data_IF_588348404673
#
_entry.id   IF_588348404673
#
_cell.length_a   1.000
_cell.length_b   1.000
_cell.length_c   1.000
_cell.angle_alpha   90.00
_cell.angle_beta   90.00
_cell.angle_gamma   90.00
#
_symmetry.space_group_name_H-M   'P 1'
#
loop_
_entity.id
_entity.type
_entity.pdbx_description
1 polymer ?
#
# COMPACT_ATOMS: atom_id res chain seq x y z
N UNK A 1 41.25 -53.33 26.44
CA UNK A 1 40.50 -53.93 25.94
C UNK A 1 39.35 -52.69 25.27
N UNK A 2 39.28 -53.37 24.13
CA UNK A 2 38.67 -52.09 23.29
C UNK A 2 36.49 -52.60 23.90
N UNK A 3 36.04 -51.01 23.50
CA UNK A 3 34.39 -50.90 23.84
C UNK A 3 34.64 -49.49 23.17
N UNK A 4 34.66 -49.09 21.62
CA UNK A 4 33.81 -48.61 20.64
C UNK A 4 32.78 -48.63 20.87
N UNK A 5 32.35 -47.09 20.15
CA UNK A 5 30.68 -46.72 19.55
C UNK A 5 29.68 -46.14 20.38
N UNK A 6 29.34 -44.93 20.01
CA UNK A 6 28.80 -44.50 18.97
C UNK A 6 29.03 -42.88 19.20
N UNK A 7 29.42 -41.92 18.35
CA UNK A 7 29.64 -40.76 18.03
C UNK A 7 28.56 -40.19 16.81
N UNK A 8 27.17 -40.07 17.27
CA UNK A 8 26.30 -39.45 16.45
C UNK A 8 26.85 -38.36 15.04
N UNK A 9 26.75 -39.16 13.80
CA UNK A 9 26.99 -38.16 12.67
C UNK A 9 26.14 -37.33 12.23
N UNK A 10 26.58 -36.46 12.45
CA UNK A 10 26.04 -35.01 11.69
C UNK A 10 26.18 -35.12 10.18
N UNK A 11 25.08 -35.65 9.64
CA UNK A 11 25.27 -35.61 8.13
C UNK A 11 25.21 -33.94 7.33
N UNK A 12 26.04 -33.49 7.02
CA UNK A 12 25.72 -32.05 6.38
C UNK A 12 25.12 -33.03 5.00
N UNK A 13 23.87 -31.64 4.89
CA UNK A 13 23.00 -31.98 3.50
C UNK A 13 23.66 -30.28 2.59
N UNK A 14 24.72 -30.43 1.79
CA UNK A 14 24.86 -29.39 1.11
C UNK A 14 23.50 -29.00 0.29
N UNK A 15 23.44 -27.61 0.38
CA UNK A 15 22.52 -26.98 -0.63
C UNK A 15 22.61 -27.61 -2.22
N UNK A 16 21.51 -28.17 -2.96
CA UNK A 16 21.24 -27.65 -4.36
C UNK A 16 20.00 -27.07 -3.97
N UNK A 17 20.31 -25.67 -4.18
CA UNK A 17 19.13 -24.84 -4.69
C UNK A 17 19.37 -23.89 -5.75
N UNK A 18 19.51 -24.76 -7.53
CA UNK A 18 20.44 -23.99 -8.08
C UNK A 18 18.61 -24.49 -9.34
N UNK A 19 17.82 -23.49 -9.79
CA UNK A 19 17.03 -23.36 -10.65
C UNK A 19 15.67 -23.55 -9.96
N UNK A 20 14.82 -22.35 -9.77
CA UNK A 20 13.81 -22.43 -9.83
C UNK A 20 13.88 -20.19 -10.00
N UNK A 21 14.20 -20.13 -11.39
CA UNK A 21 14.12 -18.96 -12.21
C UNK A 21 13.36 -19.43 -13.27
N UNK A 22 12.11 -18.73 -13.96
CA UNK A 22 11.13 -19.02 -15.20
C UNK A 22 9.99 -19.88 -14.72
N UNK A 23 8.72 -19.64 -15.41
CA UNK A 23 7.31 -20.15 -15.13
C UNK A 23 6.81 -20.13 -14.19
N UNK A 24 6.63 -19.05 -13.49
CA UNK A 24 4.74 -18.80 -12.78
C UNK A 24 4.13 -18.62 -13.90
N UNK A 25 3.63 -19.77 -14.46
CA UNK A 25 2.22 -19.56 -14.94
C UNK A 25 1.40 -20.02 -13.56
N UNK A 26 0.96 -18.60 -13.29
CA UNK A 26 -0.22 -18.41 -12.44
C UNK A 26 -1.45 -18.92 -12.87
N UNK A 27 -1.80 -19.85 -12.72
CA UNK A 27 -3.41 -20.38 -12.67
C UNK A 27 -4.35 -19.58 -11.97
N UNK A 28 -5.00 -19.01 -11.90
CA UNK A 28 -5.47 -18.43 -10.61
C UNK A 28 -6.40 -18.98 -9.92
N UNK A 29 -6.24 -19.08 -8.81
CA UNK A 29 -7.23 -19.53 -7.97
C UNK A 29 -8.39 -19.56 -8.16
N UNK A 30 -9.17 -20.55 -8.11
CA UNK A 30 -10.34 -20.75 -8.21
C UNK A 30 -11.26 -20.50 -7.57
N UNK A 31 -11.36 -18.89 -6.84
CA UNK A 31 -12.64 -18.11 -5.97
C UNK A 31 -13.71 -18.75 -6.41
N UNK A 32 -14.71 -18.67 -5.66
CA UNK A 32 -16.31 -19.15 -5.54
C UNK A 32 -16.71 -18.44 -6.94
N UNK A 33 -17.17 -19.71 -7.42
CA UNK A 33 -17.62 -18.53 -9.28
C UNK A 33 -19.20 -18.56 -8.58
N UNK A 34 -19.55 -16.80 -8.99
CA UNK A 34 -20.49 -16.63 -8.99
C UNK A 34 -21.93 -16.96 -9.82
N UNK A 35 -22.97 -16.79 -9.78
CA UNK A 35 -24.23 -17.55 -11.11
C UNK A 35 -23.37 -17.18 -12.28
N UNK A 36 -23.81 -18.27 -13.19
CA UNK A 36 -23.55 -17.77 -14.78
C UNK A 36 -24.47 -17.74 -15.61
N UNK A 37 -24.72 -16.83 -16.39
CA UNK A 37 -25.79 -16.17 -17.93
C UNK A 37 -25.75 -18.55 -18.42
N UNK A 38 -26.26 -18.67 -18.42
CA UNK A 38 -26.02 -19.84 -19.17
C UNK A 38 -26.14 -20.33 -20.65
N UNK A 39 -26.27 -19.14 -21.25
CA UNK A 39 -26.46 -19.13 -22.90
C UNK A 39 -24.63 -18.58 -23.07
N UNK A 40 -24.36 -18.18 -22.08
CA UNK A 40 -22.56 -17.70 -22.29
C UNK A 40 -21.74 -18.79 -21.60
N UNK A 41 -22.17 -19.87 -21.31
CA UNK A 41 -21.38 -20.71 -20.13
C UNK A 41 -20.32 -21.60 -21.26
N UNK A 42 -20.09 -22.66 -22.45
CA UNK A 42 -19.44 -22.48 -22.95
C UNK A 42 -18.37 -21.59 -23.61
N UNK A 43 -18.86 -20.02 -23.77
CA UNK A 43 -18.04 -18.93 -24.27
C UNK A 43 -17.31 -18.88 -23.15
N UNK A 44 -17.43 -18.54 -22.13
CA UNK A 44 -16.57 -18.10 -20.80
C UNK A 44 -15.51 -19.19 -20.36
N UNK A 45 -16.20 -20.61 -20.13
CA UNK A 45 -14.97 -21.58 -20.58
C UNK A 45 -14.17 -21.74 -21.63
N UNK A 46 -14.62 -21.27 -23.02
CA UNK A 46 -12.97 -21.33 -23.70
C UNK A 46 -12.36 -19.94 -23.76
N UNK A 47 -12.88 -18.93 -23.17
CA UNK A 47 -12.10 -17.66 -22.98
C UNK A 47 -11.13 -17.90 -21.54
N UNK A 48 -11.48 -18.80 -20.62
CA UNK A 48 -10.83 -19.46 -19.64
C UNK A 48 -9.72 -20.14 -19.88
N UNK A 49 -10.04 -21.06 -21.04
CA UNK A 49 -8.78 -22.00 -21.25
C UNK A 49 -7.68 -21.42 -21.91
N UNK A 50 -6.45 -22.05 -20.90
CA UNK A 50 -5.03 -21.56 -21.64
C UNK A 50 -4.67 -22.09 -22.80
N UNK A 51 -5.65 -23.26 -23.32
CA UNK A 51 -5.31 -24.04 -24.36
C UNK A 51 -5.84 -23.36 -25.95
N UNK A 52 -6.29 -22.13 -25.55
CA UNK A 52 -7.31 -21.14 -26.44
C UNK A 52 -5.78 -20.40 -26.90
N UNK A 53 -5.79 -19.88 -28.36
CA UNK A 53 -5.07 -18.52 -28.18
C UNK A 53 -5.59 -17.26 -27.61
N UNK A 54 -4.73 -16.32 -26.95
CA UNK A 54 -4.99 -15.20 -26.75
C UNK A 54 -6.30 -14.30 -27.35
N UNK A 55 -5.85 -13.72 -28.24
CA UNK A 55 -7.19 -13.01 -29.12
C UNK A 55 -8.70 -13.67 -28.92
N UNK A 56 -8.49 -15.00 -29.32
CA UNK A 56 -10.00 -15.69 -29.57
C UNK A 56 -10.38 -15.74 -28.31
N UNK A 57 -9.64 -15.95 -26.77
CA UNK A 57 -9.96 -15.65 -25.61
C UNK A 57 -10.65 -14.24 -25.50
N UNK A 58 -10.06 -13.65 -25.52
CA UNK A 58 -10.17 -12.04 -25.92
C UNK A 58 -11.75 -11.53 -26.30
N UNK A 59 -11.39 -11.72 -27.57
CA UNK A 59 -13.03 -12.53 -28.83
C UNK A 59 -14.13 -12.81 -27.96
N UNK A 60 -13.92 -14.04 -27.12
CA UNK A 60 -15.21 -14.88 -26.19
C UNK A 60 -15.65 -13.91 -24.85
N UNK A 61 -14.79 -13.69 -24.35
CA UNK A 61 -14.95 -12.42 -23.19
C UNK A 61 -15.64 -11.10 -23.50
N UNK A 62 -15.20 -10.79 -24.97
CA UNK A 62 -15.87 -9.68 -25.51
C UNK A 62 -17.80 -10.15 -25.74
N UNK A 63 -17.59 -11.39 -26.57
CA UNK A 63 -18.93 -11.62 -26.77
C UNK A 63 -19.31 -12.24 -25.44
N UNK A 64 -18.73 -12.58 -24.74
CA UNK A 64 -19.68 -12.89 -23.37
C UNK A 64 -20.57 -11.32 -22.59
N UNK A 65 -19.38 -10.41 -22.79
CA UNK A 65 -19.85 -9.14 -22.14
C UNK A 65 -20.78 -8.82 -22.99
N UNK A 66 -20.90 -8.55 -24.52
CA UNK A 66 -22.34 -8.60 -25.35
C UNK A 66 -23.49 -8.62 -25.05
N UNK A 67 -23.20 -10.24 -24.53
CA UNK A 67 -24.38 -11.00 -25.48
C UNK A 67 -25.75 -10.50 -23.32
N UNK A 68 -24.48 -10.12 -22.53
CA UNK A 68 -25.07 -9.99 -21.12
C UNK A 68 -25.44 -8.54 -20.70
N UNK A 69 -24.85 -7.01 -21.31
CA UNK A 69 -24.34 -6.48 -21.33
C UNK A 69 -26.33 -5.60 -21.25
N UNK A 70 -26.95 -6.05 -22.63
CA UNK A 70 -28.33 -5.66 -23.04
C UNK A 70 -29.08 -5.83 -21.55
N UNK A 71 -28.71 -6.76 -20.59
CA UNK A 71 -29.68 -7.88 -19.73
C UNK A 71 -29.42 -6.91 -18.46
N UNK A 72 -28.33 -5.95 -17.91
CA UNK A 72 -28.40 -5.63 -17.09
C UNK A 72 -29.39 -4.89 -16.51
N UNK A 73 -30.29 -4.54 -17.05
CA UNK A 73 -31.87 -3.97 -16.24
C UNK A 73 -31.55 -3.31 -15.28
N UNK A 74 -31.58 -3.32 -13.93
CA UNK A 74 -31.26 -3.04 -12.48
C UNK A 74 -30.57 -3.83 -11.89
N UNK A 75 -30.39 -5.22 -12.38
CA UNK A 75 -30.04 -6.24 -12.08
C UNK A 75 -28.55 -6.91 -11.48
N UNK A 76 -28.08 -5.97 -10.54
CA UNK A 76 -26.94 -6.07 -9.74
C UNK A 76 -27.12 -7.47 -9.16
N UNK A 77 -26.08 -8.50 -9.18
CA UNK A 77 -26.42 -9.90 -8.43
C UNK A 77 -27.27 -11.12 -9.80
N UNK A 78 -27.51 -10.45 -10.79
CA UNK A 78 -28.16 -11.40 -11.78
C UNK A 78 -27.00 -12.07 -12.23
N UNK A 79 -27.00 -13.65 -12.82
CA UNK A 79 -26.33 -14.63 -13.46
C UNK A 79 -25.49 -13.98 -15.29
N UNK A 80 -26.79 -12.71 -14.97
CA UNK A 80 -26.40 -11.78 -16.35
C UNK A 80 -25.56 -10.64 -15.80
N UNK A 81 -25.15 -10.06 -15.04
CA UNK A 81 -24.29 -8.77 -14.60
C UNK A 81 -22.97 -9.61 -14.10
N UNK A 82 -23.08 -10.95 -13.41
CA UNK A 82 -22.03 -11.54 -13.02
C UNK A 82 -21.09 -12.19 -14.23
N UNK A 83 -21.48 -12.73 -14.79
CA UNK A 83 -21.16 -12.63 -16.50
C UNK A 83 -20.35 -11.74 -17.13
N UNK A 84 -21.18 -10.54 -17.03
CA UNK A 84 -20.72 -9.24 -17.48
C UNK A 84 -19.53 -9.04 -16.29
N UNK A 85 -19.33 -8.50 -15.44
CA UNK A 85 -18.59 -7.95 -14.83
C UNK A 85 -17.09 -9.73 -14.48
N UNK A 86 -17.43 -10.71 -14.66
CA UNK A 86 -16.14 -11.40 -14.82
C UNK A 86 -16.01 -11.40 -15.93
N UNK A 87 -16.45 -11.31 -17.25
CA UNK A 87 -16.23 -10.51 -18.73
C UNK A 87 -15.23 -9.34 -18.50
N UNK A 88 -15.58 -8.50 -18.24
CA UNK A 88 -14.99 -7.31 -18.20
C UNK A 88 -13.41 -7.35 -17.39
N UNK A 89 -13.24 -7.98 -16.17
CA UNK A 89 -12.86 -7.73 -15.13
C UNK A 89 -11.06 -9.10 -15.94
N UNK A 90 -11.70 -10.08 -16.32
CA UNK A 90 -10.82 -11.34 -17.16
C UNK A 90 -10.47 -11.06 -18.31
N UNK A 91 -11.04 -10.11 -18.99
CA UNK A 91 -10.57 -9.68 -20.63
C UNK A 91 -9.40 -8.43 -19.83
N UNK A 92 -9.82 -7.62 -19.18
CA UNK A 92 -9.00 -6.66 -18.68
C UNK A 92 -7.32 -7.24 -17.97
N UNK A 93 -7.77 -8.25 -17.25
CA UNK A 93 -6.09 -8.96 -16.77
C UNK A 93 -5.57 -9.54 -18.07
N UNK A 94 -5.96 -10.20 -18.83
CA UNK A 94 -5.75 -10.91 -19.80
C UNK A 94 -5.18 -9.97 -20.65
N UNK A 95 -5.58 -9.39 -21.53
CA UNK A 95 -4.87 -8.06 -22.37
C UNK A 95 -3.75 -7.45 -21.49
N UNK A 96 -3.98 -7.22 -20.43
CA UNK A 96 -2.94 -6.37 -19.71
C UNK A 96 -1.30 -7.34 -19.48
N UNK A 97 -1.52 -9.00 -19.22
CA UNK A 97 -0.96 -9.93 -18.90
C UNK A 97 -0.40 -10.39 -19.83
N UNK A 98 -0.79 -10.42 -20.88
CA UNK A 98 -0.27 -11.71 -22.28
C UNK A 98 1.00 -10.80 -23.04
N UNK A 99 1.34 -12.20 -23.39
CA UNK A 99 2.59 -11.47 -24.51
C UNK A 99 3.61 -10.19 -24.03
N UNK A 100 3.50 -9.66 -22.92
CA UNK A 100 4.64 -8.56 -22.61
C UNK A 100 3.29 -7.67 -22.92
N UNK A 101 1.90 -7.57 -22.53
CA UNK A 101 1.33 -6.46 -22.66
C UNK A 101 1.06 -6.13 -23.99
N UNK A 102 1.37 -7.14 -25.01
CA UNK A 102 1.44 -6.55 -27.03
C UNK A 102 0.07 -6.26 -26.87
N UNK A 103 -0.93 -7.04 -26.24
CA UNK A 103 -2.48 -6.48 -26.71
C UNK A 103 -3.03 -5.40 -25.65
N UNK A 104 -2.43 -4.63 -24.85
CA UNK A 104 -2.91 -3.61 -24.50
C UNK A 104 -2.41 -2.14 -24.75
N UNK A 105 -3.31 -1.41 -24.61
CA UNK A 105 -3.22 -0.07 -25.42
C UNK A 105 -3.08 0.03 -26.48
N UNK A 106 -3.92 -0.36 -27.69
CA UNK A 106 -3.72 0.07 -29.10
C UNK A 106 -5.51 -0.37 -29.54
N UNK A 107 -5.66 -0.16 -30.80
CA UNK A 107 -6.76 -0.42 -31.13
C UNK A 107 -6.63 -2.29 -31.92
N UNK A 108 -7.44 -2.88 -30.87
CA UNK A 108 -7.18 -4.32 -31.56
C UNK A 108 -9.24 -4.84 -32.58
N UNK A 109 -8.18 -5.77 -33.43
CA UNK A 109 -9.63 -6.01 -33.87
C UNK A 109 -9.14 -7.77 -33.91
N UNK A 110 -10.42 -8.06 -32.87
CA UNK A 110 -10.67 -9.65 -32.50
C UNK A 110 -11.18 -10.46 -33.02
N UNK A 111 -11.16 -11.79 -33.86
CA UNK A 111 -11.80 -12.38 -34.52
C UNK A 111 -12.36 -13.95 -33.39
N UNK A 112 -13.44 -13.41 -32.95
CA UNK A 112 -14.31 -14.43 -32.77
C UNK A 112 -15.28 -15.83 -33.68
N UNK A 113 -15.75 -16.60 -32.92
CA UNK A 113 -16.01 -17.54 -33.50
C UNK A 113 -17.46 -16.96 -35.43
N UNK A 114 -17.93 -16.13 -34.39
CA UNK A 114 -19.05 -15.68 -35.71
C UNK A 114 -18.56 -14.29 -35.75
N UNK A 115 -18.43 -13.30 -34.83
CA UNK A 115 -17.91 -11.99 -34.68
C UNK A 115 -16.70 -11.35 -34.68
N UNK A 116 -16.63 -10.52 -35.81
CA UNK A 116 -14.88 -9.77 -34.99
C UNK A 116 -15.29 -8.70 -34.84
N UNK A 117 -14.45 -8.31 -33.34
CA UNK A 117 -14.69 -7.07 -32.23
C UNK A 117 -13.27 -5.88 -32.71
N UNK A 118 -13.68 -4.96 -32.63
CA UNK A 118 -13.12 -3.39 -32.76
C UNK A 118 -12.62 -2.69 -31.28
N UNK A 119 -12.04 -3.47 -30.40
CA UNK A 119 -11.45 -2.84 -29.23
C UNK A 119 -10.97 -2.03 -29.52
N UNK A 120 -11.03 -0.65 -27.97
CA UNK A 120 -10.70 0.65 -27.83
C UNK A 120 -10.67 1.05 -26.45
N UNK A 121 -9.52 1.07 -25.68
CA UNK A 121 -9.14 1.65 -24.32
C UNK A 121 -10.09 3.23 -24.28
N UNK A 122 -10.59 3.45 -23.41
CA UNK A 122 -11.21 5.23 -22.97
C UNK A 122 -10.26 5.29 -22.58
N UNK A 123 -10.03 7.29 -23.21
CA UNK A 123 -8.45 7.66 -22.69
C UNK A 123 -9.20 8.41 -21.13
N UNK A 124 -8.14 8.50 -21.10
CA UNK A 124 -8.15 9.53 -19.35
C UNK A 124 -8.63 10.56 -19.00
N UNK A 125 -9.63 10.34 -18.32
CA UNK A 125 -10.26 11.75 -17.30
C UNK A 125 -10.56 11.65 -15.95
N UNK A 126 -11.14 12.52 -15.25
CA UNK A 126 -11.56 12.06 -13.98
C UNK A 126 -11.72 10.99 -13.29
N UNK A 127 -13.02 10.39 -13.94
CA UNK A 127 -13.68 9.07 -13.44
C UNK A 127 -12.86 7.98 -14.07
N UNK A 128 -11.80 8.21 -15.17
CA UNK A 128 -11.26 7.34 -15.95
C UNK A 128 -9.78 7.24 -15.83
N UNK A 129 -8.87 5.86 -15.26
CA UNK A 129 -7.56 6.17 -15.27
C UNK A 129 -6.91 5.44 -16.86
N UNK A 130 -6.17 5.90 -16.82
CA UNK A 130 -5.11 6.38 -18.07
C UNK A 130 -4.99 4.69 -18.20
N UNK A 131 -4.92 4.36 -19.16
CA UNK A 131 -4.67 2.84 -19.80
C UNK A 131 -3.16 2.27 -18.91
N UNK A 132 -2.29 3.49 -19.29
CA UNK A 132 -1.14 2.93 -18.63
C UNK A 132 -0.78 3.52 -17.37
N UNK A 133 -1.37 3.71 -16.83
CA UNK A 133 -1.28 4.25 -15.18
C UNK A 133 -0.89 2.98 -14.64
N UNK A 134 -1.68 1.81 -14.51
CA UNK A 134 -1.08 0.63 -13.73
C UNK A 134 -0.48 -0.10 -14.65
N UNK A 135 0.79 -0.97 -13.68
CA UNK A 135 1.46 -2.15 -14.59
C UNK A 135 0.83 -3.22 -14.47
N UNK A 136 -0.06 -3.92 -13.85
CA UNK A 136 -0.89 -4.99 -13.78
C UNK A 136 -2.30 -4.54 -13.13
N UNK A 137 -3.00 -5.78 -13.38
CA UNK A 137 -4.52 -5.56 -12.92
C UNK A 137 -4.23 -7.11 -12.15
N UNK A 138 -5.07 -6.97 -11.18
CA UNK A 138 -5.74 -8.74 -10.22
C UNK A 138 -6.92 -8.73 -10.00
N UNK A 139 -7.68 -9.71 -9.95
CA UNK A 139 -9.22 -9.47 -9.59
C UNK A 139 -9.60 -9.36 -7.92
N UNK A 140 -10.18 -8.45 -7.77
CA UNK A 140 -10.29 -8.24 -6.33
C UNK A 140 -10.92 -9.22 -5.31
N UNK A 141 -11.80 -10.56 -5.56
CA UNK A 141 -11.86 -11.51 -5.16
C UNK A 141 -10.85 -12.54 -5.22
N UNK A 142 -9.68 -12.68 -5.91
CA UNK A 142 -8.38 -13.22 -5.94
C UNK A 142 -7.99 -12.59 -4.59
N UNK A 143 -7.67 -11.56 -3.81
CA UNK A 143 -7.02 -10.81 -2.62
C UNK A 143 -7.68 -11.48 -1.56
N UNK A 144 -7.13 -12.08 -0.42
CA UNK A 144 -6.85 -12.38 0.83
C UNK A 144 -7.31 -11.64 2.05
N UNK A 145 -7.95 -10.75 2.33
CA UNK A 145 -8.18 -9.71 3.21
C UNK A 145 -8.28 -10.14 4.50
N UNK A 146 -6.90 -10.68 4.76
CA UNK A 146 -6.48 -11.01 5.92
C UNK A 146 -6.38 -10.56 7.21
N UNK A 147 -6.40 -9.57 7.30
CA UNK A 147 -6.63 -8.27 8.47
C UNK A 147 -7.72 -7.75 8.90
N UNK A 148 -8.79 -7.52 7.52
CA UNK A 148 -9.94 -6.93 7.84
C UNK A 148 -11.14 -7.59 8.43
N UNK A 149 -12.22 -7.34 9.09
CA UNK A 149 -13.21 -7.86 9.68
C UNK A 149 -14.54 -7.58 8.67
N UNK A 150 -14.70 -6.28 8.19
CA UNK A 150 -15.93 -6.06 6.98
C UNK A 150 -15.44 -5.99 5.87
N UNK A 151 -15.67 -6.58 4.84
CA UNK A 151 -15.15 -5.77 3.66
C UNK A 151 -15.82 -4.76 3.24
N UNK A 152 -15.42 -3.64 2.52
CA UNK A 152 -16.18 -2.81 1.96
C UNK A 152 -16.01 -2.90 0.64
N UNK A 153 -16.94 -3.32 0.28
CA UNK A 153 -17.49 -3.97 -1.12
C UNK A 153 -18.74 -2.95 -1.30
N UNK A 154 -18.97 -2.66 -2.80
CA UNK A 154 -20.15 -1.97 -3.76
C UNK A 154 -20.77 -2.67 -4.46
N UNK A 155 -21.93 -3.25 -4.24
CA UNK A 155 -22.40 -4.24 -5.79
C UNK A 155 -22.38 -3.08 -7.18
N UNK A 156 -22.75 -3.80 -8.01
CA UNK A 156 -22.45 -3.04 -9.48
C UNK A 156 -22.09 -3.39 -10.24
N UNK A 157 -21.80 -2.71 -11.37
CA UNK A 157 -21.65 -3.26 -12.91
C UNK A 157 -20.56 -3.11 -13.12
N UNK A 158 -19.11 -4.11 -13.56
CA UNK A 158 -18.21 -3.91 -14.33
C UNK A 158 -17.37 -5.21 -13.56
N UNK A 159 -16.15 -5.13 -13.60
CA UNK A 159 -15.07 -6.20 -12.97
C UNK A 159 -14.49 -5.63 -12.31
N UNK A 160 -14.77 -5.59 -11.13
CA UNK A 160 -13.65 -5.10 -9.95
C UNK A 160 -12.39 -5.86 -9.50
N UNK A 161 -11.64 -4.79 -9.94
CA UNK A 161 -9.98 -5.13 -10.09
C UNK A 161 -9.11 -4.22 -9.05
N UNK A 162 -8.10 -5.03 -8.83
CA UNK A 162 -7.29 -3.97 -7.93
C UNK A 162 -5.94 -3.63 -9.07
N UNK A 163 -6.01 -2.19 -9.68
CA UNK A 163 -4.46 -1.69 -10.45
C UNK A 163 -3.43 -1.58 -9.44
N UNK A 164 -2.37 -2.36 -9.65
CA UNK A 164 -1.00 -2.34 -9.29
C UNK A 164 0.12 -1.36 -10.63
N UNK A 165 0.41 -0.70 -9.53
CA UNK A 165 1.66 0.46 -10.20
C UNK A 165 2.94 -0.12 -10.04
N UNK A 166 3.37 -1.08 -10.17
CA UNK A 166 4.98 -1.60 -9.64
C UNK A 166 5.73 -1.28 -10.96
N UNK A 167 6.84 0.23 -10.82
CA UNK A 167 7.88 0.29 -11.88
C UNK A 167 9.28 0.34 -11.46
N UNK A 168 10.17 -0.11 -12.07
CA UNK A 168 11.40 0.10 -11.95
C UNK A 168 12.32 1.03 -12.29
N UNK A 169 13.20 1.79 -11.64
CA UNK A 169 13.52 2.25 -10.15
C UNK A 169 11.92 2.34 -9.65
N UNK A 170 11.48 1.80 -8.41
CA UNK A 170 10.37 2.32 -7.76
C UNK A 170 10.22 3.92 -7.89
N UNK A 171 8.78 4.27 -7.92
CA UNK A 171 8.64 5.85 -7.36
C UNK A 171 8.97 5.94 -5.95
N UNK A 172 9.12 7.40 -5.82
CA UNK A 172 9.22 8.04 -4.29
C UNK A 172 7.92 7.54 -3.11
N UNK A 173 7.90 7.18 -2.14
CA UNK A 173 6.98 6.56 -1.52
C UNK A 173 6.39 5.32 -1.39
N UNK A 174 6.49 5.08 -2.86
CA UNK A 174 5.65 3.71 -3.32
C UNK A 174 6.25 2.69 -2.37
N UNK A 175 5.46 2.08 -1.52
CA UNK A 175 6.14 0.60 -0.97
C UNK A 175 6.60 -0.82 -2.00
N UNK A 176 7.22 -1.51 -1.89
CA UNK A 176 7.84 -2.50 -2.50
C UNK A 176 7.54 -3.16 -3.17
N UNK A 177 6.14 -3.22 -3.39
CA UNK A 177 4.80 -4.17 -4.14
C UNK A 177 4.29 -3.04 -5.18
N UNK A 178 4.87 -1.72 -5.32
CA UNK A 178 4.25 -0.79 -5.76
C UNK A 178 2.67 -0.39 -5.17
N UNK A 179 2.04 0.90 -5.87
CA UNK A 179 0.86 1.82 -5.48
C UNK A 179 -0.40 0.72 -5.78
N UNK A 180 -1.65 0.76 -5.10
CA UNK A 180 -2.43 -0.19 -5.81
C UNK A 180 -4.05 1.16 -5.34
N UNK A 181 -4.58 0.61 -6.12
CA UNK A 181 -5.53 1.17 -6.21
C UNK A 181 -6.84 0.52 -6.81
N UNK A 182 -8.68 0.31 -5.88
CA UNK A 182 -9.02 -0.19 -7.02
C UNK A 182 -10.03 0.31 -8.20
N UNK A 183 -9.95 -0.35 -8.84
CA UNK A 183 -10.77 -0.38 -10.46
C UNK A 183 -11.73 -1.07 -10.58
N UNK A 184 -12.48 -0.20 -11.84
CA UNK A 184 -13.42 -0.88 -12.01
C UNK A 184 -13.49 -1.15 -13.92
N UNK A 185 -13.58 -2.26 -14.31
CA UNK A 185 -13.58 -2.45 -15.85
C UNK A 185 -14.71 -2.41 -16.27
N UNK A 186 -15.44 -1.46 -17.15
CA UNK A 186 -16.62 -1.82 -17.76
C UNK A 186 -16.42 -1.93 -19.67
N UNK A 187 -17.01 -2.22 -19.88
CA UNK A 187 -17.38 -2.70 -21.53
C UNK A 187 -18.56 -1.90 -22.40
N UNK A 188 -18.55 -1.29 -23.09
CA UNK A 188 -19.32 -0.18 -23.80
C UNK A 188 -19.53 -0.79 -25.45
N UNK A 189 -20.72 -1.36 -25.48
CA UNK A 189 -20.65 -1.54 -27.23
C UNK A 189 -21.71 -1.06 -28.43
N UNK A 190 -21.31 -0.24 -29.24
CA UNK A 190 -21.65 0.00 -30.37
C UNK A 190 -21.52 -1.07 -31.89
N UNK A 191 -22.78 -1.82 -31.90
CA UNK A 191 -22.43 -3.14 -32.81
C UNK A 191 -21.24 -4.32 -32.11
N UNK A 192 -20.28 -4.12 -33.09
CA UNK A 192 -18.43 -4.77 -32.86
C UNK A 192 -17.55 -4.16 -32.52
N UNK A 193 -17.97 -2.43 -31.91
CA UNK A 193 -17.37 -1.77 -31.59
C UNK A 193 -17.28 -1.41 -30.39
N UNK A 194 -16.30 -1.98 -29.52
CA UNK A 194 -16.45 -2.26 -27.70
C UNK A 194 -15.39 -0.97 -27.44
N UNK A 195 -15.83 -0.89 -26.55
CA UNK A 195 -14.86 -0.22 -25.75
C UNK A 195 -14.46 0.01 -24.35
N UNK A 196 -13.37 -0.11 -23.76
CA UNK A 196 -12.71 -0.75 -22.39
C UNK A 196 -12.65 0.61 -21.83
N UNK A 197 -12.93 0.96 -20.67
CA UNK A 197 -13.19 1.64 -19.31
C UNK A 197 -12.44 1.21 -18.46
N UNK A 198 -11.22 1.91 -17.58
CA UNK A 198 -10.50 1.51 -16.24
C UNK A 198 -11.40 2.52 -15.31
N UNK A 199 -12.59 2.56 -15.03
CA UNK A 199 -13.42 3.54 -14.19
C UNK A 199 -12.83 3.28 -12.54
N UNK A 200 -12.86 4.60 -12.13
CA UNK A 200 -12.55 5.14 -10.70
C UNK A 200 -13.49 4.95 -9.76
N UNK A 201 -13.71 3.95 -8.73
CA UNK A 201 -14.71 3.92 -8.32
C UNK A 201 -14.73 5.02 -6.97
N UNK A 202 -13.37 5.09 -6.27
CA UNK A 202 -13.29 6.24 -5.40
C UNK A 202 -13.58 7.89 -5.57
N UNK A 203 -13.42 8.13 -6.90
CA UNK A 203 -13.69 9.13 -7.64
C UNK A 203 -14.78 9.45 -7.72
N UNK A 204 -15.96 8.24 -8.64
CA UNK A 204 -17.30 8.51 -9.32
C UNK A 204 -17.93 6.72 -9.18
N UNK A 205 -18.58 6.33 -8.33
CA UNK A 205 -18.87 5.07 -7.95
C UNK A 205 -19.80 4.82 -8.81
N UNK A 206 -20.60 5.64 -9.99
CA UNK A 206 -21.69 5.34 -11.15
C UNK A 206 -20.76 5.82 -12.30
N UNK A 207 -20.60 4.91 -13.69
CA UNK A 207 -20.57 5.33 -15.17
C UNK A 207 -21.70 5.04 -15.61
N UNK A 208 -21.76 5.71 -17.43
CA UNK A 208 -22.93 4.95 -18.27
C UNK A 208 -22.10 3.80 -18.28
N UNK A 209 -23.18 2.47 -18.56
CA UNK A 209 -22.95 1.68 -19.09
C UNK A 209 -24.09 1.11 -19.90
N UNK A 210 -23.67 0.59 -21.23
CA UNK A 210 -25.10 0.50 -22.14
C UNK A 210 -25.82 1.55 -22.00
N UNK A 211 -25.49 3.01 -22.26
CA UNK A 211 -26.24 4.16 -22.73
C UNK A 211 -27.12 4.51 -21.06
N UNK A 212 -27.08 3.87 -19.91
CA UNK A 212 -27.96 4.20 -18.73
C UNK A 212 -26.33 3.99 -17.45
N UNK A 213 -26.77 5.30 -16.59
CA UNK A 213 -26.23 5.48 -15.85
C UNK A 213 -25.99 4.28 -14.85
N UNK A 214 -25.21 3.56 -13.99
CA UNK A 214 -25.01 2.40 -13.47
C UNK A 214 -24.40 2.51 -11.85
N UNK A 215 -24.57 1.96 -11.07
CA UNK A 215 -23.54 1.97 -9.75
C UNK A 215 -22.51 0.71 -10.40
N UNK A 216 -21.30 1.24 -10.07
CA UNK A 216 -20.13 0.11 -9.99
C UNK A 216 -19.75 -0.85 -9.25
N UNK A 217 -19.60 -2.09 -9.55
CA UNK A 217 -18.99 -3.25 -8.48
C UNK A 217 -17.53 -2.46 -8.51
N UNK A 218 -17.06 -2.68 -6.53
CA UNK A 218 -16.07 -1.72 -6.54
C UNK A 218 -15.47 -3.02 -5.25
N UNK A 219 -13.96 -3.31 -5.14
CA UNK A 219 -14.17 -3.83 -3.50
C UNK A 219 -13.12 -2.76 -3.12
N UNK A 220 -13.00 -1.69 -2.09
CA UNK A 220 -12.64 -0.43 -1.49
C UNK A 220 -11.43 -1.25 -0.45
N UNK A 221 -11.89 -2.77 -0.10
CA UNK A 221 -10.91 -3.16 1.17
C UNK A 221 -9.44 -3.96 -0.07
N UNK A 222 -9.69 -4.61 -0.93
CA UNK A 222 -8.80 -5.34 -1.72
C UNK A 222 -7.74 -4.51 -1.98
N UNK A 223 -7.36 -3.37 -2.36
CA UNK A 223 -6.62 -2.72 -2.25
C UNK A 223 -4.93 -2.63 -1.57
N UNK A 224 -5.99 -2.47 -0.29
CA UNK A 224 -5.00 -2.29 0.65
C UNK A 224 -4.40 -3.82 1.60
N UNK A 225 -5.13 -4.43 0.91
CA UNK A 225 -5.22 -6.06 1.29
C UNK A 225 -3.85 -6.89 0.50
N UNK A 226 -3.54 -5.96 -0.48
CA UNK A 226 -2.84 -6.52 -1.70
C UNK A 226 -1.27 -7.02 -1.05
N UNK A 227 -1.10 -5.86 -0.09
CA UNK A 227 0.28 -6.32 0.77
C UNK A 227 -0.72 -7.21 1.62
N UNK A 228 0.97 -8.24 1.83
CA UNK A 228 0.66 -9.32 2.57
C UNK A 228 0.77 -9.06 3.91
N UNK A 229 0.15 -8.98 4.63
CA UNK A 229 1.25 -8.67 6.52
C UNK A 229 2.01 -9.77 6.74
N UNK A 230 3.09 -9.86 7.60
CA UNK A 230 4.12 -11.01 7.99
C UNK A 230 3.29 -11.79 8.73
N UNK A 231 4.25 -13.10 8.89
CA UNK A 231 3.07 -14.11 9.45
C UNK A 231 3.11 -14.39 10.87
N UNK A 232 3.54 -13.01 11.67
CA UNK A 232 3.25 -12.18 13.25
C UNK A 232 3.50 -11.08 12.87
N UNK A 233 2.48 -10.48 13.21
CA UNK A 233 2.42 -8.82 14.15
C UNK A 233 3.58 -8.53 15.02
N UNK A 234 2.66 -9.59 15.70
CA UNK A 234 3.78 -9.15 17.01
C UNK A 234 5.08 -9.63 17.31
N UNK A 235 5.91 -10.72 16.20
CA UNK A 235 7.29 -10.23 16.37
C UNK A 235 7.90 -9.79 15.59
N UNK A 236 6.94 -9.06 14.69
CA UNK A 236 7.50 -8.25 13.63
C UNK A 236 7.84 -6.93 14.57
N UNK A 237 6.25 -6.66 15.19
CA UNK A 237 6.45 -5.55 16.77
C UNK A 237 7.58 -5.80 17.32
N UNK A 238 8.39 -6.96 18.11
CA UNK A 238 9.11 -6.92 18.97
C UNK A 238 10.23 -6.88 18.56
N UNK A 239 10.65 -7.58 17.21
CA UNK A 239 11.76 -7.25 16.45
C UNK A 239 12.19 -5.93 16.56
N UNK A 240 11.09 -4.69 16.01
CA UNK A 240 11.21 -3.47 15.88
C UNK A 240 11.59 -2.36 16.92
N UNK A 241 10.96 -3.17 18.14
CA UNK A 241 10.33 -2.96 19.54
C UNK A 241 12.39 -3.30 19.91
N UNK A 242 12.90 -4.34 19.77
CA UNK A 242 13.90 -4.64 21.07
C UNK A 242 15.45 -4.28 20.13
N UNK A 243 15.13 -5.00 18.73
CA UNK A 243 15.74 -5.05 17.40
C UNK A 243 16.14 -3.83 16.39
N UNK A 244 16.09 -3.10 16.58
CA UNK A 244 15.96 -1.73 15.40
C UNK A 244 16.52 -2.22 13.80
N UNK A 245 18.18 -2.81 14.47
CA UNK A 245 18.81 -3.11 12.85
C UNK A 245 18.47 -4.54 12.31
N UNK A 246 17.72 -5.35 12.94
CA UNK A 246 17.10 -6.45 12.04
C UNK A 246 15.06 -5.71 11.78
N UNK A 247 15.08 -4.81 11.59
CA UNK A 247 13.78 -4.43 11.21
C UNK A 247 13.64 -4.69 9.82
N UNK A 248 12.28 -5.28 9.38
CA UNK A 248 12.68 -5.87 7.74
C UNK A 248 12.28 -4.91 6.95
N UNK A 249 11.52 -3.73 7.70
CA UNK A 249 11.29 -2.82 6.40
C UNK A 249 12.26 -1.27 6.80
N UNK A 250 12.35 -0.70 5.46
CA UNK A 250 13.15 0.64 5.73
C UNK A 250 12.13 1.32 6.60
N UNK A 251 12.72 2.75 7.32
CA UNK A 251 12.30 3.57 7.57
C UNK A 251 11.88 4.39 6.48
N UNK A 252 10.65 5.04 6.39
CA UNK A 252 10.25 5.95 5.82
C UNK A 252 8.18 6.23 5.55
N UNK A 253 8.52 7.07 4.58
CA UNK A 253 7.29 7.82 4.21
C UNK A 253 6.53 6.87 3.30
N UNK A 254 5.51 6.08 3.09
CA UNK A 254 5.15 5.06 2.05
C UNK A 254 3.40 5.59 1.67
N UNK A 255 3.34 5.82 0.21
CA UNK A 255 1.99 6.33 -0.01
C UNK A 255 0.91 4.71 -0.26
N UNK A 256 -0.26 4.29 0.36
CA UNK A 256 -1.26 3.33 -0.31
C UNK A 256 -1.87 3.57 -1.47
N UNK A 257 -2.07 4.79 -1.87
CA UNK A 257 -2.99 5.05 -2.73
C UNK A 257 -1.84 5.49 -4.23
N UNK A 258 -2.61 5.85 -5.17
CA UNK A 258 -1.90 6.78 -5.95
C UNK A 258 -2.45 8.31 -5.25
N UNK A 259 -1.07 9.17 -5.51
CA UNK A 259 -1.04 10.83 -5.15
C UNK A 259 -2.24 11.61 -5.61
N UNK A 260 -2.98 12.28 -4.88
CA UNK A 260 -4.18 13.16 -5.32
C UNK A 260 -4.22 14.03 -4.77
N UNK A 261 -3.72 15.36 -5.78
CA UNK A 261 -3.60 16.74 -5.33
C UNK A 261 -4.92 17.69 -4.44
N UNK A 262 -6.15 16.82 -4.74
CA UNK A 262 -7.25 16.96 -4.16
C UNK A 262 -7.65 16.39 -3.19
N UNK A 263 -7.42 16.05 -2.58
CA UNK A 263 -7.04 14.96 -1.34
C UNK A 263 -6.35 15.27 -0.22
N UNK A 264 -6.96 15.39 1.21
CA UNK A 264 -6.20 15.34 2.13
C UNK A 264 -5.10 14.15 2.84
N UNK A 265 -3.70 14.60 2.48
CA UNK A 265 -2.79 13.36 3.07
C UNK A 265 -3.12 13.09 4.34
N UNK A 266 -3.81 12.27 4.98
CA UNK A 266 -3.62 11.83 6.37
C UNK A 266 -2.75 11.07 6.74
N UNK A 267 -1.37 11.23 7.57
CA UNK A 267 -0.48 10.41 8.15
C UNK A 267 -0.40 9.55 8.84
N UNK A 268 -0.42 7.97 8.64
CA UNK A 268 -0.23 7.75 10.40
C UNK A 268 0.59 6.99 10.96
N UNK A 269 1.34 7.07 12.35
CA UNK A 269 2.34 6.65 12.91
C UNK A 269 1.88 5.68 14.22
N UNK A 270 2.25 4.67 13.85
CA UNK A 270 2.51 3.80 14.28
C UNK A 270 2.97 3.57 15.98
N UNK A 271 2.60 2.62 17.09
CA UNK A 271 3.61 2.98 18.18
C UNK A 271 4.44 1.80 18.67
N UNK A 272 5.01 2.05 19.93
CA UNK A 272 5.68 1.10 20.10
C UNK A 272 5.40 -0.69 20.34
N UNK A 273 6.16 -1.50 19.66
CA UNK A 273 6.09 -3.03 19.52
C UNK A 273 4.90 -3.38 18.77
N UNK A 274 4.66 -2.04 17.55
CA UNK A 274 3.44 -2.22 16.30
C UNK A 274 4.56 -1.90 15.24
N UNK A 275 2.82 -2.23 14.39
CA UNK A 275 4.33 -2.00 12.55
C UNK A 275 2.89 -1.17 11.96
N UNK A 276 3.21 -0.88 10.62
CA UNK A 276 2.13 0.11 10.16
C UNK A 276 0.98 -1.11 9.33
N UNK A 277 1.31 -1.55 9.47
CA UNK A 277 -0.11 -3.36 9.43
C UNK A 277 -1.33 -2.94 10.61
N UNK A 278 -0.87 -2.51 11.48
CA UNK A 278 -2.00 -1.84 12.87
C UNK A 278 -2.70 -1.12 12.59
N UNK A 279 -2.65 -0.19 11.27
CA UNK A 279 -3.41 0.66 10.59
C UNK A 279 -4.56 0.38 9.15
N UNK A 280 -3.88 -1.21 9.11
CA UNK A 280 -5.31 -1.56 7.86
C UNK A 280 -6.89 -1.63 8.66
N UNK A 281 -6.90 -2.31 9.85
CA UNK A 281 -8.15 -1.92 9.73
C UNK A 281 -8.76 -0.59 10.25
N UNK A 282 -8.18 0.39 10.62
CA UNK A 282 -8.48 1.97 10.72
C UNK A 282 -8.73 2.20 9.53
N UNK A 283 -7.62 2.42 8.58
CA UNK A 283 -7.90 2.80 7.15
C UNK A 283 -9.10 2.01 6.41
N UNK A 284 -8.91 0.90 6.46
CA UNK A 284 -10.50 0.04 5.65
C UNK A 284 -11.98 0.85 6.94
N UNK A 285 -11.80 1.14 7.89
CA UNK A 285 -12.71 1.57 8.28
C UNK A 285 -13.31 2.89 7.89
N UNK A 286 -12.20 3.67 7.82
CA UNK A 286 -12.20 5.11 7.30
C UNK A 286 -12.54 5.08 5.32
N UNK A 287 -12.13 3.71 4.98
CA UNK A 287 -12.44 4.18 3.82
C UNK A 287 -13.37 3.15 3.56
N UNK A 288 -14.87 2.73 4.40
CA UNK A 288 -16.44 2.78 4.48
C UNK A 288 -16.53 3.83 4.04
N UNK A 289 -16.49 4.78 4.32
CA UNK A 289 -17.07 6.40 4.13
C UNK A 289 -17.08 7.00 2.67
N UNK A 290 -17.60 7.20 1.88
CA UNK A 290 -17.47 7.63 0.62
C UNK A 290 -17.04 8.95 1.13
N UNK A 291 -17.37 9.94 2.14
CA UNK A 291 -16.82 11.49 1.95
C UNK A 291 -15.42 11.15 2.24
N UNK A 292 -14.63 10.63 3.17
CA UNK A 292 -13.67 10.22 3.25
C UNK A 292 -12.64 9.86 2.06
N UNK A 293 -13.24 8.44 1.50
CA UNK A 293 -12.85 8.32 0.30
C UNK A 293 -12.23 9.08 -0.85
N UNK A 294 -13.40 10.21 -0.99
CA UNK A 294 -13.56 11.47 -1.98
C UNK A 294 -12.65 12.17 -1.64
N UNK A 295 -12.20 12.99 -0.43
CA UNK A 295 -11.62 14.08 0.53
C UNK A 295 -9.99 13.72 0.69
N UNK A 296 -9.75 12.08 1.23
CA UNK A 296 -9.01 12.15 2.20
C UNK A 296 -8.30 10.74 1.00
N UNK A 297 -6.51 10.70 1.52
CA UNK A 297 -5.88 9.70 1.16
C UNK A 297 -5.03 9.69 2.07
N UNK A 298 -4.52 8.13 2.61
CA UNK A 298 -3.80 7.69 3.42
C UNK A 298 -2.38 7.38 3.44
N UNK A 299 -1.51 7.79 4.47
CA UNK A 299 0.00 7.50 4.31
C UNK A 299 0.27 6.75 5.33
N UNK A 300 1.04 5.98 5.52
CA UNK A 300 1.62 5.13 6.80
C UNK A 300 3.57 5.54 6.74
N UNK A 301 3.67 6.44 7.90
CA UNK A 301 5.41 6.19 8.43
C UNK A 301 5.59 4.72 9.10
N UNK A 302 6.37 3.96 8.72
CA UNK A 302 6.66 3.13 9.31
C UNK A 302 8.48 3.33 9.67
N UNK A 303 8.60 2.53 10.90
CA UNK A 303 10.22 2.77 11.60
C UNK A 303 10.37 1.87 12.71
N UNK A 304 11.46 1.98 13.11
CA UNK A 304 11.90 0.48 14.02
C UNK A 304 11.41 1.47 15.49
N UNK A 305 10.33 0.83 15.76
CA UNK A 305 10.06 1.54 17.55
C UNK A 305 10.87 1.49 18.74
N UNK A 306 12.39 0.60 18.34
CA UNK A 306 12.57 0.75 19.62
C UNK A 306 14.27 2.18 19.49
N UNK A 307 14.09 2.77 17.84
CA UNK A 307 14.61 4.11 17.62
C UNK A 307 14.17 5.19 18.73
N UNK A 308 15.50 5.69 18.57
CA UNK A 308 14.90 7.29 20.08
C UNK A 308 13.92 7.48 19.42
N UNK A 309 12.84 8.42 20.21
CA UNK A 309 11.42 9.10 19.80
C UNK A 309 11.94 10.36 18.81
N UNK A 310 13.16 11.60 19.34
CA UNK A 310 13.64 12.71 18.44
C UNK A 310 14.41 11.81 17.55
N UNK A 311 15.18 10.72 17.14
CA UNK A 311 15.56 10.47 15.76
C UNK A 311 15.04 9.84 14.87
N UNK A 312 13.41 9.31 15.45
CA UNK A 312 12.44 8.86 14.88
C UNK A 312 11.38 10.15 14.07
N UNK A 313 11.28 11.23 15.34
CA UNK A 313 10.50 12.01 14.78
C UNK A 313 11.63 13.42 13.93
N UNK A 314 12.63 13.49 13.50
CA UNK A 314 13.79 13.40 12.81
C UNK A 314 13.26 12.75 11.38
N UNK A 315 13.54 11.44 11.21
CA UNK A 315 13.12 10.74 9.83
C UNK A 315 11.58 10.83 9.51
N UNK A 316 10.80 10.93 10.55
CA UNK A 316 9.67 11.57 10.45
C UNK A 316 9.47 12.99 9.44
N UNK A 317 10.24 13.73 9.66
CA UNK A 317 10.31 15.57 9.43
C UNK A 317 10.70 15.41 7.79
N UNK A 318 12.07 14.77 7.51
CA UNK A 318 12.60 14.65 6.55
C UNK A 318 11.57 13.83 5.27
N UNK A 319 11.35 13.01 5.77
CA UNK A 319 9.76 12.14 4.46
C UNK A 319 9.05 13.26 4.64
N UNK A 320 8.33 14.06 5.36
CA UNK A 320 7.40 14.89 5.03
C UNK A 320 7.76 16.41 4.59
N UNK A 321 9.50 16.45 4.78
CA UNK A 321 10.18 17.82 3.97
C UNK A 321 9.72 17.04 2.04
N UNK A 322 10.86 16.10 2.16
CA UNK A 322 10.71 15.21 0.76
C UNK A 322 9.15 14.93 -0.11
N UNK A 323 8.08 14.85 0.77
CA UNK A 323 6.89 14.79 0.33
C UNK A 323 6.77 16.78 -0.26
N UNK A 324 6.63 17.68 0.80
CA UNK A 324 6.46 18.75 0.17
C UNK A 324 7.42 19.45 -0.78
N UNK A 325 8.24 18.91 -0.95
CA UNK A 325 9.60 18.98 -2.17
C UNK A 325 8.73 18.57 -3.25
N UNK A 326 8.11 17.12 -3.29
CA UNK A 326 7.96 16.69 -4.59
C UNK A 326 6.58 16.86 -4.90
N UNK A 327 5.53 17.62 -3.72
CA UNK A 327 4.28 17.78 -4.15
C UNK A 327 3.93 19.02 -3.79
N UNK A 328 4.54 20.80 -4.14
CA UNK A 328 4.76 21.83 -3.10
C UNK A 328 3.31 22.15 -3.10
N UNK A 329 2.16 22.19 -3.93
CA UNK A 329 1.32 22.36 -3.68
C UNK A 329 -0.31 21.15 -3.39
N UNK A 330 0.50 20.26 -2.40
CA UNK A 330 -0.49 19.59 -1.80
C UNK A 330 -1.21 19.94 -0.79
N UNK A 331 -2.28 19.43 0.21
CA UNK A 331 -3.16 19.85 0.81
C UNK A 331 -2.74 19.66 2.06
N UNK A 332 -2.56 20.48 3.50
CA UNK A 332 -2.35 20.52 4.40
C UNK A 332 -2.71 19.14 4.95
N UNK A 333 -1.38 18.53 5.70
CA UNK A 333 -1.69 17.17 6.50
C UNK A 333 -2.68 17.30 7.85
N UNK A 334 -3.06 16.07 7.60
CA UNK A 334 -3.64 15.44 9.09
C UNK A 334 -2.71 14.56 9.61
N UNK A 335 -2.32 14.31 10.93
CA UNK A 335 -1.16 13.43 10.92
C UNK A 335 -2.32 12.79 12.27
N UNK A 336 -2.09 11.23 12.64
CA UNK A 336 -2.81 10.79 13.76
C UNK A 336 -1.54 9.73 14.23
N UNK A 337 -1.18 9.72 15.63
CA UNK A 337 -0.42 9.04 16.16
C UNK A 337 -0.82 8.48 17.12
N UNK A 338 -0.21 7.16 17.27
CA UNK A 338 -0.85 6.02 18.15
C UNK A 338 0.08 5.86 19.29
N UNK A 339 -0.36 5.93 20.80
CA UNK A 339 0.75 5.54 21.57
C UNK A 339 1.94 6.19 21.56
N UNK A 340 3.29 5.96 21.39
CA UNK A 340 4.61 6.26 21.13
C UNK A 340 4.71 7.16 19.72
N UNK A 341 3.96 6.77 18.69
CA UNK A 341 3.25 7.40 17.65
C UNK A 341 3.13 9.00 17.70
N UNK A 342 2.43 9.08 18.71
CA UNK A 342 1.77 10.28 18.81
C UNK A 342 3.47 10.86 19.37
N UNK A 343 4.00 10.84 19.89
CA UNK A 343 5.47 11.22 20.63
C UNK A 343 5.95 12.55 19.27
N UNK A 344 6.08 10.94 18.27
CA UNK A 344 6.70 11.51 17.39
C UNK A 344 5.73 12.57 16.27
N UNK A 345 4.32 12.86 16.48
CA UNK A 345 3.03 13.57 15.75
C UNK A 345 3.17 15.07 16.53
N UNK A 346 3.55 14.70 17.90
CA UNK A 346 3.88 16.16 18.71
C UNK A 346 5.07 17.35 18.31
N UNK A 347 5.87 16.09 17.83
CA UNK A 347 7.25 16.87 17.81
C UNK A 347 7.10 17.46 16.41
N UNK A 348 6.29 17.24 15.59
CA UNK A 348 6.01 17.63 14.10
C UNK A 348 5.45 19.32 14.52
N UNK A 349 4.39 19.59 15.34
CA UNK A 349 4.12 20.58 15.74
C UNK A 349 4.28 21.55 16.58
N UNK A 350 5.63 21.05 17.25
CA UNK A 350 5.53 22.60 18.12
C UNK A 350 7.68 22.47 17.68
N UNK A 351 7.91 23.77 18.34
CA UNK A 351 9.34 24.25 18.03
C UNK A 351 10.06 24.14 19.35
N UNK A 352 11.31 23.64 19.51
CA UNK A 352 12.30 23.20 20.19
C UNK A 352 13.56 23.52 19.82
N UNK A 353 14.00 24.46 20.36
CA UNK A 353 15.25 25.26 20.49
C UNK A 353 16.37 24.72 21.33
N UNK A 354 17.60 25.07 21.42
CA UNK A 354 18.95 24.75 21.71
C UNK A 354 19.13 25.53 23.56
N UNK A 355 18.20 26.63 23.59
CA UNK A 355 17.75 27.48 24.43
C UNK A 355 17.05 26.59 25.43
N UNK A 356 15.87 26.02 24.72
CA UNK A 356 15.06 25.40 25.73
C UNK A 356 15.67 23.92 26.26
N UNK A 357 16.73 23.39 25.79
CA UNK A 357 17.30 22.19 26.12
C UNK A 357 18.45 22.79 27.32
N UNK A 358 19.33 24.11 27.19
CA UNK A 358 19.95 24.78 28.06
C UNK A 358 19.43 24.95 29.39
N UNK A 359 17.99 25.37 29.34
CA UNK A 359 16.50 25.70 30.30
C UNK A 359 16.87 24.32 31.56
N UNK A 360 16.64 23.22 30.47
CA UNK A 360 16.35 22.15 31.24
C UNK A 360 17.37 20.76 31.59
N UNK A 361 18.56 21.51 30.90
CA UNK A 361 19.87 20.44 31.42
C UNK A 361 21.36 20.81 31.81
N UNK A 362 20.86 22.61 31.65
CA UNK A 362 22.32 23.14 31.49
C UNK A 362 23.67 22.96 30.95
N UNK A 363 24.32 22.77 31.52
CA UNK A 363 26.10 22.90 31.08
C UNK A 363 25.97 21.34 30.05
N UNK A 364 24.96 20.16 30.05
CA UNK A 364 25.19 19.32 29.64
C UNK A 364 24.65 19.48 28.43
N UNK A 365 23.38 20.60 28.00
CA UNK A 365 22.97 20.48 27.17
C UNK A 365 24.12 21.18 26.03
N UNK A 366 24.77 22.52 26.80
CA UNK A 366 25.87 23.41 26.28
C UNK A 366 26.74 22.59 25.76
N UNK A 367 27.48 21.62 26.57
CA UNK A 367 28.55 21.06 26.21
C UNK A 367 28.40 20.53 24.49
N UNK A 368 27.06 19.86 24.56
CA UNK A 368 26.47 18.72 23.49
C UNK A 368 26.51 19.45 22.08
N UNK A 369 25.70 21.17 21.92
CA UNK A 369 25.76 21.84 21.40
C UNK A 369 27.00 22.48 20.87
N UNK A 370 27.66 23.17 21.83
CA UNK A 370 29.62 22.92 21.51
C UNK A 370 30.19 22.36 20.70
N UNK A 371 30.22 20.76 20.77
CA UNK A 371 30.60 19.37 20.42
C UNK A 371 30.14 18.99 19.40
N UNK A 372 29.07 19.65 18.70
CA UNK A 372 28.41 19.12 17.00
C UNK A 372 28.02 20.33 16.07
N UNK A 373 27.97 19.99 15.12
CA UNK A 373 27.70 21.10 14.41
C UNK A 373 26.30 21.20 14.28
N UNK A 374 26.16 22.31 13.71
CA UNK A 374 24.48 22.65 13.69
C UNK A 374 23.71 21.44 12.57
N UNK A 375 24.27 20.99 11.66
CA UNK A 375 24.02 20.04 10.61
C UNK A 375 24.58 18.62 11.36
N UNK A 376 25.06 18.77 12.51
CA UNK A 376 24.72 16.89 13.10
C UNK A 376 23.82 16.44 13.26
N UNK A 377 23.35 14.83 13.29
CA UNK A 377 22.35 14.40 13.38
C UNK A 377 21.50 14.61 14.94
N UNK A 378 22.30 14.81 15.99
CA UNK A 378 21.51 15.14 17.12
C UNK A 378 21.11 16.25 17.42
N UNK A 379 22.37 17.56 16.63
CA UNK A 379 21.47 19.04 16.53
C UNK A 379 20.02 18.80 15.83
N UNK A 380 20.22 18.53 14.54
CA UNK A 380 18.72 18.75 14.15
C UNK A 380 17.74 17.32 14.39
N UNK A 381 17.58 16.10 15.27
CA UNK A 381 16.89 15.60 16.28
C UNK A 381 16.47 16.32 17.32
N UNK A 382 17.34 17.55 18.03
CA UNK A 382 16.84 17.65 19.23
C UNK A 382 16.23 19.37 18.76
N UNK A 383 16.85 19.99 17.94
CA UNK A 383 16.57 21.16 17.30
C UNK A 383 15.73 21.29 16.33
N UNK A 384 13.82 21.83 16.08
CA UNK A 384 13.49 21.73 15.15
C UNK A 384 12.05 22.47 15.35
N UNK A 385 12.00 23.23 13.86
CA UNK A 385 10.39 23.98 14.65
C UNK A 385 8.95 22.67 13.70
N UNK A 386 8.10 23.59 14.46
CA UNK A 386 6.56 22.95 13.85
C UNK A 386 6.46 23.26 12.45
N UNK A 387 6.20 21.70 11.81
CA UNK A 387 5.68 22.26 10.59
C UNK A 387 4.45 23.11 10.14
N UNK A 388 4.36 23.85 9.74
CA UNK A 388 3.17 24.82 9.12
C UNK A 388 2.26 24.02 8.38
N UNK A 389 2.96 23.50 6.96
CA UNK A 389 1.79 22.50 6.35
C UNK A 389 1.02 21.29 7.22
N UNK A 390 1.42 21.01 8.68
CA UNK A 390 0.70 19.85 9.22
C UNK A 390 -0.68 21.35 10.14
N UNK A 391 -1.82 21.42 9.75
CA UNK A 391 -3.49 21.90 10.24
C UNK A 391 -4.23 20.99 11.23
N UNK A 392 -3.78 19.30 11.73
CA UNK A 392 -4.36 18.62 12.64
C UNK A 392 -3.92 17.63 13.34
N UNK A 393 -3.74 17.70 14.05
CA UNK A 393 -3.13 16.17 14.61
C UNK A 393 -4.07 15.67 15.26
N UNK A 394 -3.92 14.27 15.45
CA UNK A 394 -5.02 13.23 16.51
C UNK A 394 -4.37 12.21 17.49
N UNK A 395 -4.57 12.50 18.48
CA UNK A 395 -3.42 11.82 19.53
C UNK A 395 -4.54 10.26 20.08
N UNK A 396 -4.20 8.89 19.70
CA UNK A 396 -4.57 8.06 20.19
C UNK A 396 -3.92 7.33 21.24
N UNK A 397 -4.25 7.15 22.61
CA UNK A 397 -3.97 6.53 23.46
C UNK A 397 -2.19 7.15 23.55
N UNK A 398 -1.77 8.39 23.13
CA UNK A 398 0.02 9.26 23.54
C UNK A 398 0.16 9.37 24.74
N UNK A 399 0.92 8.99 25.34
CA UNK A 399 1.62 9.26 26.84
C UNK A 399 2.17 10.45 27.15
N UNK A 400 1.86 11.38 26.14
CA UNK A 400 2.38 12.68 26.45
C UNK A 400 3.25 13.03 28.25
N UNK A 401 2.46 12.76 29.22
CA UNK A 401 3.44 12.47 30.33
C UNK A 401 4.00 11.19 30.84
N UNK A 402 4.77 10.21 29.96
CA UNK A 402 4.89 9.24 29.95
C UNK A 402 3.71 8.19 30.03
N UNK A 403 4.31 6.85 30.64
CA UNK A 403 3.58 5.85 31.35
C UNK A 403 4.09 4.97 32.57
N UNK A 404 3.16 4.89 33.55
CA UNK A 404 3.48 3.98 34.58
C UNK A 404 3.73 2.44 34.03
N UNK A 405 3.89 2.07 32.88
CA UNK A 405 4.09 0.92 32.77
C UNK A 405 5.61 0.41 32.46
N UNK A 406 5.66 2.12 31.76
CA UNK A 406 7.10 2.39 31.67
C UNK A 406 8.13 2.13 33.08
N UNK A 407 7.52 1.85 34.18
CA UNK A 407 8.00 2.04 35.77
C UNK A 407 8.05 0.76 36.17
N UNK A 408 7.71 -0.43 35.96
CA UNK A 408 7.49 -1.87 36.36
C UNK A 408 7.94 -2.63 35.46
N UNK A 409 8.42 -3.24 35.83
CA UNK A 409 9.05 -4.67 35.36
C UNK A 409 9.50 -4.71 33.68
N UNK A 410 8.63 -3.95 32.28
CA UNK A 410 8.88 -3.51 31.15
C UNK A 410 9.37 -2.66 30.78
N UNK A 411 9.58 -2.00 32.22
CA UNK A 411 10.07 -0.14 32.17
C UNK A 411 11.43 -0.28 31.63
N UNK A 412 12.62 -1.00 31.86
CA UNK A 412 14.13 -1.00 31.04
C UNK A 412 13.68 -0.01 29.79
N UNK A 413 12.60 -0.25 29.22
CA UNK A 413 12.52 0.20 28.00
C UNK A 413 12.36 1.17 27.35
N UNK A 414 11.65 1.95 28.30
CA UNK A 414 10.62 3.12 27.86
C UNK A 414 11.82 4.17 28.48
N UNK A 415 12.68 3.88 29.41
CA UNK A 415 14.18 4.80 29.86
C UNK A 415 14.73 4.65 28.78
N UNK A 416 14.93 4.08 28.14
CA UNK A 416 16.22 3.59 26.83
C UNK A 416 15.80 4.36 25.60
N UNK A 417 14.18 4.94 25.40
CA UNK A 417 13.76 5.75 24.30
C UNK A 417 13.28 7.27 24.72
N UNK A 418 13.81 7.62 26.16
CA UNK A 418 13.46 8.74 26.86
C UNK A 418 14.68 9.59 27.13
N UNK A 419 15.71 8.38 27.63
CA UNK A 419 16.78 9.50 28.39
C UNK A 419 18.08 9.76 27.55
N UNK A 420 18.30 10.75 27.84
CA UNK A 420 19.09 12.23 27.92
C UNK A 420 20.36 12.07 26.88
N UNK A 421 20.93 13.24 26.73
CA UNK A 421 21.87 13.51 25.25
C UNK A 421 22.98 12.74 25.36
N UNK A 422 23.76 12.17 26.47
CA UNK A 422 24.92 10.88 26.24
C UNK A 422 24.21 10.12 26.05
N UNK A 423 23.20 9.70 26.35
CA UNK A 423 22.72 7.89 25.70
C UNK A 423 22.02 8.23 24.64
N UNK A 424 21.62 9.41 24.21
CA UNK A 424 20.84 9.27 23.14
C UNK A 424 22.36 9.47 21.82
N UNK A 425 23.52 9.60 22.06
CA UNK A 425 24.51 9.64 21.04
C UNK A 425 24.74 8.42 20.83
N UNK A 426 24.95 7.39 21.86
CA UNK A 426 25.20 5.85 21.56
C UNK A 426 23.95 5.00 21.00
N UNK A 427 22.96 5.20 21.15
CA UNK A 427 21.37 4.61 20.78
C UNK A 427 21.26 5.06 19.16
N UNK A 428 21.62 6.38 18.97
CA UNK A 428 21.49 6.50 17.49
C UNK A 428 22.45 5.87 17.13
N UNK A 429 23.91 5.69 17.50
CA UNK A 429 25.03 5.22 16.55
C UNK A 429 24.30 3.43 16.15
N UNK A 430 24.29 2.81 17.28
CA UNK A 430 23.32 1.63 16.87
C UNK A 430 22.13 1.51 16.09
N UNK A 431 21.55 2.72 15.87
CA UNK A 431 20.30 2.49 15.03
C UNK A 431 20.74 3.16 13.46
N UNK A 432 21.95 3.46 13.46
CA UNK A 432 22.47 4.21 11.81
C UNK A 432 22.98 2.95 10.85
N UNK A 433 22.48 3.97 9.67
CA UNK A 433 23.30 3.21 8.49
C UNK A 433 24.50 3.85 8.20
N UNK A 434 25.64 3.11 7.25
CA UNK A 434 26.86 3.68 6.72
C UNK A 434 26.68 5.21 6.32
N UNK A 435 25.73 5.67 5.82
CA UNK A 435 25.44 7.32 5.15
C UNK A 435 25.76 8.19 6.67
N UNK A 436 24.56 7.48 7.89
CA UNK A 436 24.18 8.36 8.60
C UNK A 436 25.09 8.43 9.80
N UNK A 437 26.10 7.34 10.09
CA UNK A 437 27.41 7.41 10.64
C UNK A 437 28.57 8.64 10.05
N UNK A 438 28.36 8.94 9.10
CA UNK A 438 29.38 10.71 8.19
C UNK A 438 28.08 11.64 8.98
N UNK A 439 27.03 11.97 9.10
CA UNK A 439 26.53 12.48 9.15
C UNK A 439 26.50 12.97 10.97
N UNK A 440 27.04 11.59 11.69
CA UNK A 440 26.97 11.84 13.66
C UNK A 440 28.04 13.01 13.30
N UNK A 441 29.03 13.28 12.88
CA UNK A 441 30.28 13.89 13.71
C UNK A 441 30.67 15.45 12.61
N UNK A 442 29.14 15.24 11.59
CA UNK A 442 29.78 16.00 10.20
C UNK A 442 31.03 16.12 9.68
N UNK A 443 31.52 15.22 9.39
CA UNK A 443 33.04 14.42 8.81
C UNK A 443 32.19 14.13 7.50
N UNK A 444 32.03 15.09 6.85
CA UNK A 444 31.93 14.52 4.97
C UNK A 444 32.98 13.48 4.24
#
# INVERSE_FOLDING_TARGET
MRFENAKVSIRLIAAVTCLAFLASCATAPQAARGPEYAPTASIMREARSADVPVEKRAADYLQAAAMTAPLLGTGIGTPACETYNAACGELTVLLRSSEGGRLWNQPLTLAGNNTTYHLRLEPASNAVWAPNYFTSFVPADAIKEKLIRKENTHEGVGGALVGVRKVDPPEKFAPRRGITAPVTATLDFHATNATLALRRPAKQLTATVEGKVRPLNANFSAPISYFPPPGSLMLVGLLGGFRATEYPAPTGLYFLQPYDPDRIPVVFVHGLFSTPWTWVKTINGLQADPEIRKHYQFWIFAYPTGNPILYSALRLREELAKADQLYPNHKPYVVVGHSMGGMLTHDQVVTVTEAMWDKSLGQVAKSIFKENSGNSLIVRATTFRANPRIKRVVFICTPHRGSDIASNGIGKIGISLITLPTRLTAVIMDSLTGADLAQLTGSS
#
